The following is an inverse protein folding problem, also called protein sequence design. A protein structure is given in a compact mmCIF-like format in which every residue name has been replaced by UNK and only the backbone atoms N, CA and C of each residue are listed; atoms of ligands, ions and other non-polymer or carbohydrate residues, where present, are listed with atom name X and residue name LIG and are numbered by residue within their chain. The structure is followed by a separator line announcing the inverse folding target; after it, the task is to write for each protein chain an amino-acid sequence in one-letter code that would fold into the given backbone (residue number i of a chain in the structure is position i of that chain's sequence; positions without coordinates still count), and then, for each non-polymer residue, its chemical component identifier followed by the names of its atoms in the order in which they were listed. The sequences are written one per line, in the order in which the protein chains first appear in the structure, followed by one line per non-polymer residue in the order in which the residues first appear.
data_IF_718972837379
#
_entry.id   IF_718972837379
#
_cell.length_a   1.000
_cell.length_b   1.000
_cell.length_c   1.000
_cell.angle_alpha   90.00
_cell.angle_beta   90.00
_cell.angle_gamma   90.00
#
_symmetry.space_group_name_H-M   'P 1'
#
loop_
_entity.id
_entity.type
_entity.pdbx_description
1 polymer ?
#
# COMPACT_ATOMS: atom_id res chain seq x y z
N UNK A 1 29.05 22.83 18.97
CA UNK A 1 28.39 22.20 19.95
C UNK A 1 26.56 22.93 20.48
N UNK A 2 27.15 24.22 20.55
CA UNK A 2 25.39 25.47 20.73
C UNK A 2 24.42 25.51 19.50
N UNK A 3 24.85 25.02 18.01
CA UNK A 3 24.08 24.90 17.15
C UNK A 3 22.77 23.73 17.24
N UNK A 4 23.05 22.55 18.03
CA UNK A 4 22.65 21.29 17.74
C UNK A 4 21.46 21.28 18.97
N UNK A 5 22.36 21.86 20.11
CA UNK A 5 20.73 21.91 21.12
C UNK A 5 19.87 23.10 21.06
N UNK A 6 20.11 24.35 20.60
CA UNK A 6 19.11 25.50 20.19
C UNK A 6 18.48 24.62 18.87
N UNK A 7 18.33 23.96 17.84
CA UNK A 7 18.14 23.47 17.06
C UNK A 7 16.68 22.54 17.60
N UNK A 8 17.42 21.53 18.13
CA UNK A 8 16.36 20.05 19.13
C UNK A 8 15.34 20.89 20.03
N UNK A 9 15.93 22.42 20.51
CA UNK A 9 15.07 22.86 21.38
C UNK A 9 13.59 23.69 20.53
N UNK A 10 14.33 24.22 19.35
CA UNK A 10 13.04 24.78 18.53
C UNK A 10 12.34 23.81 17.98
N UNK A 11 12.83 22.56 17.89
CA UNK A 11 11.60 21.27 17.65
C UNK A 11 11.04 21.30 18.79
N UNK A 12 11.34 20.49 19.80
CA UNK A 12 10.74 20.27 21.13
C UNK A 12 9.41 21.53 21.36
N UNK A 13 9.95 22.77 21.02
CA UNK A 13 9.13 23.99 21.14
C UNK A 13 8.20 24.09 20.31
N UNK A 14 8.52 24.04 18.94
CA UNK A 14 7.58 23.73 17.66
C UNK A 14 6.49 22.87 18.11
N UNK A 15 6.90 21.72 18.41
CA UNK A 15 5.78 20.59 18.42
C UNK A 15 4.77 20.57 19.51
N UNK A 16 5.84 21.34 20.72
CA UNK A 16 4.64 21.41 21.83
C UNK A 16 4.00 22.50 21.74
N UNK A 17 3.80 23.92 20.92
CA UNK A 17 2.99 24.78 20.44
C UNK A 17 1.90 23.92 19.34
N UNK A 18 2.19 23.39 18.56
CA UNK A 18 1.40 22.91 17.48
C UNK A 18 0.32 21.55 18.12
N UNK A 19 1.03 21.10 19.54
CA UNK A 19 -0.23 20.30 19.99
C UNK A 19 -0.84 20.74 21.01
N UNK A 20 -0.38 22.40 21.08
CA UNK A 20 -1.26 22.99 22.01
C UNK A 20 -2.47 23.50 21.00
N UNK A 21 -2.13 24.02 20.30
CA UNK A 21 -3.19 24.84 19.39
C UNK A 21 -4.22 23.93 18.43
N UNK A 22 -3.89 22.38 18.42
CA UNK A 22 -4.69 21.46 17.73
C UNK A 22 -6.02 21.07 19.54
N UNK A 23 -4.87 21.19 20.52
CA UNK A 23 -6.06 21.11 22.00
C UNK A 23 -7.08 21.78 22.17
N UNK A 24 -6.29 22.62 21.58
CA UNK A 24 -7.32 24.47 21.82
C UNK A 24 -8.03 24.20 20.86
N UNK A 25 -8.32 23.91 19.71
CA UNK A 25 -9.09 23.79 18.66
C UNK A 25 -9.95 22.54 19.14
N UNK A 26 -9.60 21.60 19.34
CA UNK A 26 -10.83 20.65 19.84
C UNK A 26 -11.57 20.91 21.38
N UNK A 27 -11.21 21.91 21.58
CA UNK A 27 -11.69 22.19 22.96
C UNK A 27 -12.57 23.65 22.36
N UNK A 28 -12.62 23.86 21.70
CA UNK A 28 -12.76 25.48 21.71
C UNK A 28 -13.80 26.25 20.39
N UNK A 29 -13.82 25.03 19.29
CA UNK A 29 -14.59 24.84 18.07
C UNK A 29 -14.75 23.85 17.74
N UNK A 30 -15.90 23.20 16.95
CA UNK A 30 -16.80 22.34 16.48
C UNK A 30 -15.70 21.20 15.55
N UNK A 31 -14.19 21.38 16.01
CA UNK A 31 -13.80 20.97 14.78
C UNK A 31 -13.67 19.18 15.28
N UNK A 32 -13.18 18.20 14.56
CA UNK A 32 -13.54 16.78 15.18
C UNK A 32 -12.17 16.58 14.87
N UNK A 33 -11.76 15.58 15.94
CA UNK A 33 -10.50 14.79 15.88
C UNK A 33 -9.77 13.61 14.65
N UNK A 34 -10.80 13.72 13.90
CA UNK A 34 -10.77 13.08 12.34
C UNK A 34 -10.47 13.98 11.18
N UNK A 35 -11.06 15.61 11.63
CA UNK A 35 -10.89 16.49 10.60
C UNK A 35 -9.65 16.96 10.69
N UNK A 36 -9.07 17.04 12.29
CA UNK A 36 -7.67 17.75 12.48
C UNK A 36 -6.03 16.91 12.03
N UNK A 37 -7.04 15.31 12.52
CA UNK A 37 -5.79 14.43 11.51
C UNK A 37 -5.59 14.27 9.64
N UNK A 38 -6.95 14.87 9.19
CA UNK A 38 -6.99 14.43 7.99
C UNK A 38 -6.10 15.88 7.77
N UNK A 39 -6.49 17.13 8.07
CA UNK A 39 -5.73 18.52 8.24
C UNK A 39 -4.13 18.21 7.96
N UNK A 40 -3.51 17.39 8.96
CA UNK A 40 -2.44 17.00 9.22
C UNK A 40 -1.48 16.36 8.17
N UNK A 41 -2.39 15.06 7.82
CA UNK A 41 -2.36 13.89 6.82
C UNK A 41 -1.54 14.93 5.48
N UNK A 42 -2.76 15.47 5.33
CA UNK A 42 -2.51 16.69 3.88
C UNK A 42 -1.83 17.76 3.89
N UNK A 43 -1.79 18.07 5.14
CA UNK A 43 -0.70 19.40 4.98
C UNK A 43 0.81 19.24 4.18
N UNK A 44 1.19 20.34 3.78
CA UNK A 44 2.37 20.85 3.30
C UNK A 44 3.70 20.57 3.73
N UNK A 45 3.86 19.48 5.19
CA UNK A 45 4.77 18.61 6.00
C UNK A 45 5.76 17.93 4.92
N UNK A 46 6.90 17.82 4.55
CA UNK A 46 7.49 16.82 3.81
C UNK A 46 6.97 14.86 4.72
N UNK A 47 6.65 15.11 5.34
CA UNK A 47 6.15 13.94 5.98
C UNK A 47 5.39 12.82 4.82
N UNK A 48 5.90 12.07 4.83
CA UNK A 48 4.76 10.37 4.13
C UNK A 48 3.92 10.48 5.45
N UNK A 49 2.38 10.68 5.00
CA UNK A 49 1.27 9.97 5.39
C UNK A 49 1.45 8.60 5.90
N UNK A 50 1.56 8.89 7.29
CA UNK A 50 1.57 8.09 8.28
C UNK A 50 0.54 7.30 8.07
N UNK A 51 0.69 5.48 7.48
CA UNK A 51 -0.23 4.24 7.75
C UNK A 51 -1.69 4.10 8.73
N UNK A 52 -0.78 4.53 9.91
CA UNK A 52 -1.94 3.70 11.55
C UNK A 52 -2.81 5.45 11.39
N UNK A 53 -2.10 6.56 11.39
CA UNK A 53 -3.09 7.74 10.91
C UNK A 53 -4.21 7.54 9.92
N UNK A 54 -3.77 7.08 8.99
CA UNK A 54 -4.91 7.13 7.66
C UNK A 54 -5.52 5.77 7.74
N UNK A 55 -5.50 4.75 8.39
CA UNK A 55 -5.98 3.60 9.64
C UNK A 55 -7.34 4.21 11.16
N UNK A 56 -6.73 5.41 11.17
CA UNK A 56 -7.61 6.00 12.14
C UNK A 56 -8.87 6.91 11.68
N UNK A 57 -8.46 7.74 10.13
CA UNK A 57 -9.38 8.73 9.64
C UNK A 57 -10.54 7.43 8.95
N UNK A 58 -9.84 6.30 8.06
CA UNK A 58 -10.36 5.29 7.77
C UNK A 58 -11.42 5.06 8.44
N UNK A 59 -11.47 4.67 9.52
CA UNK A 59 -12.24 4.06 10.32
C UNK A 59 -13.32 5.71 10.93
N UNK A 60 -12.78 6.64 11.10
CA UNK A 60 -13.95 7.15 11.77
C UNK A 60 -14.86 8.03 10.80
N UNK A 61 -14.26 7.81 9.39
CA UNK A 61 -14.89 8.20 8.04
C UNK A 61 -16.33 7.40 7.73
N UNK A 62 -16.84 6.35 8.95
CA UNK A 62 -17.74 5.48 8.98
C UNK A 62 -18.81 6.59 9.79
N UNK A 63 -18.69 7.18 11.19
CA UNK A 63 -19.43 8.47 11.54
C UNK A 63 -19.55 9.68 10.42
N UNK A 64 -21.31 9.66 10.36
CA UNK A 64 -21.51 10.66 9.29
C UNK A 64 -21.20 12.20 9.26
N UNK A 65 -20.67 12.58 10.66
CA UNK A 65 -20.44 14.16 11.03
C UNK A 65 -18.65 13.93 10.39
N UNK A 66 -17.92 13.24 10.96
CA UNK A 66 -16.47 12.59 10.59
C UNK A 66 -16.33 12.28 9.01
N UNK A 67 -17.49 11.64 8.74
CA UNK A 67 -17.03 11.65 7.08
C UNK A 67 -17.44 12.92 6.50
N UNK A 68 -18.15 13.97 6.28
CA UNK A 68 -18.49 15.32 5.45
C UNK A 68 -17.06 16.10 5.66
N UNK A 69 -16.77 15.93 7.01
CA UNK A 69 -15.24 16.80 7.10
C UNK A 69 -14.32 16.28 6.57
N UNK A 70 -14.02 15.00 6.68
CA UNK A 70 -12.78 14.37 5.69
C UNK A 70 -12.99 14.71 4.39
N UNK A 71 -14.14 14.01 3.64
CA UNK A 71 -14.62 14.16 2.33
C UNK A 71 -14.07 15.74 2.22
N UNK A 72 -14.83 16.90 2.37
CA UNK A 72 -14.43 18.25 1.86
C UNK A 72 -13.21 18.73 2.34
N UNK A 73 -12.51 18.34 3.47
CA UNK A 73 -10.84 18.70 2.93
C UNK A 73 -10.00 18.34 2.09
N UNK A 74 -10.64 16.89 1.27
CA UNK A 74 -10.08 16.73 0.50
C UNK A 74 -10.14 16.99 -0.89
N UNK A 75 -11.72 17.13 -1.01
CA UNK A 75 -12.13 18.22 -2.21
C UNK A 75 -11.52 19.23 -2.51
N UNK A 76 -11.19 20.05 -1.49
CA UNK A 76 -10.95 21.32 -0.85
C UNK A 76 -8.95 21.19 -1.65
N UNK A 77 -8.46 20.10 -1.25
CA UNK A 77 -7.10 19.93 -1.47
C UNK A 77 -6.32 19.44 -2.87
N UNK A 78 -7.37 18.40 -3.34
CA UNK A 78 -7.36 18.33 -4.73
C UNK A 78 -7.81 19.52 -5.47
N UNK A 79 -9.06 20.37 -5.33
CA UNK A 79 -9.41 21.23 -6.21
C UNK A 79 -8.23 22.15 -6.50
N UNK A 80 -7.81 22.70 -5.36
CA UNK A 80 -6.46 23.47 -5.41
C UNK A 80 -5.24 22.91 -5.34
N UNK A 81 -5.14 22.54 -6.94
CA UNK A 81 -3.97 21.91 -7.21
C UNK A 81 -2.96 23.02 -7.78
N UNK A 82 -1.85 23.29 -7.05
CA UNK A 82 -0.94 23.92 -7.74
C UNK A 82 0.60 23.33 -7.82
N UNK A 83 0.98 23.41 -9.03
CA UNK A 83 2.32 22.71 -9.59
C UNK A 83 3.32 22.93 -8.34
N UNK A 84 3.04 24.27 -7.70
CA UNK A 84 4.51 24.50 -6.73
C UNK A 84 3.85 23.43 -5.10
N UNK A 85 2.77 23.71 -4.78
CA UNK A 85 2.57 22.67 -4.20
C UNK A 85 1.59 21.43 -4.21
N UNK A 86 2.13 20.95 -5.35
CA UNK A 86 2.09 19.53 -5.33
C UNK A 86 1.62 18.21 -4.10
N UNK A 87 2.64 18.48 -3.44
CA UNK A 87 2.99 17.45 -2.35
C UNK A 87 1.23 17.59 -1.82
N UNK A 88 1.06 18.74 -1.25
CA UNK A 88 -0.91 18.15 -0.73
C UNK A 88 -2.06 17.64 -1.55
N UNK A 89 -1.87 18.27 -2.48
CA UNK A 89 -2.95 16.87 -3.46
C UNK A 89 -2.33 15.91 -3.60
N UNK A 90 -1.11 15.56 -4.13
CA UNK A 90 -0.61 14.03 -3.82
C UNK A 90 -0.54 13.48 -2.53
N UNK A 91 -0.39 13.94 -1.46
CA UNK A 91 -1.26 13.09 0.01
C UNK A 91 -2.50 12.88 0.08
N UNK A 92 -3.24 13.61 -0.48
CA UNK A 92 -4.89 13.75 -0.48
C UNK A 92 -5.78 12.66 -1.36
N UNK A 93 -4.49 12.55 -2.49
CA UNK A 93 -4.48 11.39 -3.32
C UNK A 93 -4.17 9.91 -2.51
N UNK A 94 -3.26 9.98 -1.79
CA UNK A 94 -2.75 8.79 -0.55
C UNK A 94 -3.95 8.64 0.05
N UNK A 95 -3.99 9.43 0.75
CA UNK A 95 -5.52 9.28 1.67
C UNK A 95 -6.72 8.74 0.90
N UNK A 96 -7.28 9.02 -0.20
CA UNK A 96 -7.88 8.94 -1.23
C UNK A 96 -8.23 7.70 -1.52
N UNK A 97 -7.28 7.01 -1.54
CA UNK A 97 -7.03 5.53 -2.10
C UNK A 97 -6.88 4.68 -0.88
N UNK A 98 -6.89 5.19 0.23
CA UNK A 98 -6.68 4.24 1.24
C UNK A 98 -7.91 4.32 2.02
N UNK A 99 -8.75 5.66 1.51
CA UNK A 99 -10.71 5.67 1.84
C UNK A 99 -11.16 4.44 0.72
N UNK A 100 -10.92 4.97 -0.89
CA UNK A 100 -11.04 3.99 -1.09
C UNK A 100 -11.31 2.49 -1.00
N UNK A 101 -10.15 1.75 -0.63
CA UNK A 101 -10.05 0.72 0.13
C UNK A 101 -10.47 0.21 1.53
N UNK A 102 -10.05 1.03 2.28
CA UNK A 102 -10.45 0.92 4.16
C UNK A 102 -11.65 1.21 4.32
N UNK A 103 -12.29 2.82 4.04
CA UNK A 103 -13.05 3.50 4.02
C UNK A 103 -14.73 3.46 3.91
N UNK A 104 -16.07 3.75 3.68
CA UNK A 104 -17.45 3.49 3.02
C UNK A 104 -17.34 3.48 2.27
N UNK A 105 -18.14 2.80 1.27
CA UNK A 105 -18.10 2.34 -0.19
C UNK A 105 -18.78 3.68 -0.50
N UNK A 106 -19.33 4.54 0.19
CA UNK A 106 -19.87 6.02 -0.59
C UNK A 106 -18.99 6.71 -1.04
N UNK A 107 -17.83 6.60 -0.42
CA UNK A 107 -16.37 6.96 -0.76
C UNK A 107 -16.03 7.59 -2.45
N UNK A 108 -16.72 6.06 -3.24
CA UNK A 108 -16.52 5.63 -4.43
C UNK A 108 -17.64 6.48 -5.28
N UNK A 109 -18.80 7.05 -4.48
CA UNK A 109 -19.87 7.62 -5.58
C UNK A 109 -19.67 9.04 -4.53
N UNK A 110 -19.09 9.61 -3.88
CA UNK A 110 -18.48 10.70 -3.98
C UNK A 110 -17.41 11.49 -4.76
N UNK A 111 -16.45 10.82 -4.50
CA UNK A 111 -15.78 11.48 -5.75
C UNK A 111 -15.39 11.14 -7.11
N UNK A 112 -17.06 10.88 -7.75
CA UNK A 112 -16.89 10.51 -8.87
C UNK A 112 -16.99 12.12 -9.96
N UNK A 113 -17.36 13.38 -9.43
CA UNK A 113 -17.15 14.50 -9.37
C UNK A 113 -16.01 15.29 -9.87
N UNK A 114 -15.21 14.32 -8.87
CA UNK A 114 -13.56 14.92 -8.95
C UNK A 114 -12.77 14.11 -9.80
N UNK A 115 -13.41 13.26 -10.68
CA UNK A 115 -12.32 12.06 -11.99
C UNK A 115 -11.27 13.21 -13.03
N UNK A 116 -12.03 14.48 -13.10
CA UNK A 116 -11.15 15.38 -14.41
C UNK A 116 -10.30 16.07 -13.52
N UNK A 117 -10.42 16.43 -12.02
CA UNK A 117 -9.82 17.15 -11.60
C UNK A 117 -8.21 16.33 -10.94
N UNK A 118 -9.05 15.06 -10.83
CA UNK A 118 -7.46 13.86 -10.75
C UNK A 118 -6.98 13.48 -11.85
N UNK A 119 -7.89 13.34 -13.11
CA UNK A 119 -6.96 13.13 -14.34
C UNK A 119 -5.90 14.41 -14.36
N UNK A 120 -6.41 15.81 -14.29
CA UNK A 120 -5.93 16.98 -14.07
C UNK A 120 -4.59 16.55 -13.28
N UNK A 121 -4.42 16.40 -12.52
CA UNK A 121 -3.21 16.04 -11.28
C UNK A 121 -2.40 15.26 -12.15
N UNK A 122 -2.58 13.87 -12.55
CA UNK A 122 -2.16 13.04 -13.09
C UNK A 122 -1.44 13.22 -14.12
N UNK A 123 -1.42 14.38 -14.91
CA UNK A 123 -0.92 15.00 -16.10
C UNK A 123 0.29 15.37 -15.97
N UNK A 124 0.35 15.85 -14.67
CA UNK A 124 1.46 16.31 -13.70
C UNK A 124 2.58 16.21 -14.26
N UNK A 125 3.85 17.19 -15.20
CA UNK A 125 5.07 16.46 -15.21
C UNK A 125 5.96 17.45 -14.32
N UNK A 126 6.59 16.42 -13.56
CA UNK A 126 7.82 16.76 -12.67
C UNK A 126 8.55 15.78 -12.30
N UNK A 127 9.76 16.17 -11.82
CA UNK A 127 10.48 14.50 -11.04
C UNK A 127 9.70 13.71 -10.68
N UNK A 128 8.93 13.88 -10.09
CA UNK A 128 7.57 12.87 -9.58
C UNK A 128 6.08 12.90 -10.05
N UNK A 129 6.46 13.25 -11.50
CA UNK A 129 5.32 12.93 -11.98
C UNK A 129 4.56 11.86 -11.45
N UNK A 130 5.60 10.94 -12.26
CA UNK A 130 5.25 9.43 -12.13
C UNK A 130 4.55 8.60 -11.46
N UNK A 131 5.22 9.23 -9.64
CA UNK A 131 4.65 8.42 -8.81
C UNK A 131 2.74 9.22 -8.49
N UNK A 132 3.08 10.63 -8.96
CA UNK A 132 1.30 10.97 -9.19
C UNK A 132 0.87 10.61 -10.16
N UNK A 133 1.28 9.88 -11.19
CA UNK A 133 0.66 9.98 -12.46
C UNK A 133 0.07 8.37 -12.35
N UNK A 134 0.77 7.90 -11.98
CA UNK A 134 0.37 6.44 -11.34
C UNK A 134 -0.90 5.96 -10.31
N UNK A 135 -0.63 6.83 -9.53
CA UNK A 135 -1.35 6.88 -7.94
C UNK A 135 -2.66 7.14 -8.95
N UNK A 136 -2.88 8.59 -9.67
CA UNK A 136 -4.10 9.13 -10.20
C UNK A 136 -4.77 7.93 -10.65
N UNK A 137 -4.20 7.32 -11.63
CA UNK A 137 -4.29 6.32 -12.60
C UNK A 137 -5.29 5.33 -12.05
N UNK A 138 -4.22 4.81 -11.04
CA UNK A 138 -5.16 3.92 -10.04
C UNK A 138 -6.07 4.33 -9.44
N UNK A 139 -6.32 5.62 -8.74
CA UNK A 139 -7.68 6.11 -8.17
C UNK A 139 -8.69 6.06 -9.46
N UNK A 140 -8.40 6.48 -10.59
CA UNK A 140 -9.46 6.64 -11.36
C UNK A 140 -9.75 5.41 -11.97
N UNK A 141 -8.78 3.99 -11.89
CA UNK A 141 -9.61 2.94 -12.42
C UNK A 141 -10.54 2.29 -10.99
N UNK A 142 -9.97 2.47 -9.54
CA UNK A 142 -10.91 2.18 -8.49
C UNK A 142 -12.30 2.79 -8.89
N UNK A 143 -12.36 4.09 -9.05
CA UNK A 143 -13.64 4.90 -9.40
C UNK A 143 -14.48 4.41 -10.43
N UNK A 144 -13.61 3.70 -11.59
CA UNK A 144 -14.33 3.16 -13.08
C UNK A 144 -14.84 1.89 -12.73
N UNK A 145 -13.93 0.90 -12.18
CA UNK A 145 -14.59 -0.49 -12.01
C UNK A 145 -15.67 -0.63 -10.34
N UNK A 146 -16.26 -0.98 -10.15
CA UNK A 146 -16.72 -1.61 -9.06
C UNK A 146 -16.59 -2.97 -8.94
N UNK A 147 -16.13 -3.78 -10.06
CA UNK A 147 -15.38 -5.32 -9.79
C UNK A 147 -14.18 -5.08 -8.50
N UNK A 148 -13.45 -4.20 -9.42
CA UNK A 148 -11.98 -4.12 -9.03
C UNK A 148 -11.70 -3.67 -7.68
N UNK A 149 -12.89 -2.46 -7.54
CA UNK A 149 -12.83 -2.13 -5.84
C UNK A 149 -13.40 -2.87 -4.90
N UNK A 150 -14.57 -3.62 -5.61
CA UNK A 150 -14.81 -4.89 -4.85
C UNK A 150 -13.90 -5.77 -4.11
N UNK A 151 -13.27 -6.48 -5.31
CA UNK A 151 -11.83 -7.41 -5.56
C UNK A 151 -10.63 -6.60 -4.11
N UNK A 152 -10.45 -5.39 -4.16
CA UNK A 152 -9.45 -4.80 -3.14
C UNK A 152 -10.01 -4.66 -2.03
N UNK A 153 -10.95 -4.34 -1.80
CA UNK A 153 -11.36 -3.90 -0.61
C UNK A 153 -11.69 -5.37 -0.16
N UNK A 154 -11.86 -6.78 -0.85
CA UNK A 154 -12.11 -7.93 0.13
C UNK A 154 -10.22 -7.78 -0.05
N UNK A 155 -9.31 -7.89 -0.57
CA UNK A 155 -8.24 -8.22 -0.16
C UNK A 155 -7.38 -7.40 1.19
N UNK A 156 -7.95 -6.24 1.03
CA UNK A 156 -7.50 -5.30 2.45
C UNK A 156 -7.81 -5.47 3.86
N UNK A 157 -9.48 -6.58 3.42
CA UNK A 157 -10.16 -6.86 4.95
C UNK A 157 -9.04 -7.89 5.13
N UNK A 158 -9.01 -9.19 4.20
CA UNK A 158 -7.93 -10.65 4.23
C UNK A 158 -6.86 -9.97 4.82
N UNK A 159 -5.61 -9.20 4.72
CA UNK A 159 -5.04 -8.66 4.99
C UNK A 159 -5.09 -8.18 6.64
N UNK A 160 -6.12 -7.37 6.57
CA UNK A 160 -6.01 -6.51 8.40
C UNK A 160 -6.45 -7.92 9.21
N UNK A 161 -6.97 -9.26 8.46
CA UNK A 161 -7.39 -9.26 9.73
C UNK A 161 -6.75 -10.73 9.78
N UNK A 162 -6.28 -11.43 8.96
CA UNK A 162 -4.86 -12.04 8.66
C UNK A 162 -3.83 -11.75 9.78
N UNK A 163 -3.37 -10.41 9.86
CA UNK A 163 -2.43 -10.16 10.61
C UNK A 163 -2.86 -10.09 12.01
N UNK A 164 -3.73 -9.50 12.30
CA UNK A 164 -4.59 -9.47 13.97
C UNK A 164 -4.55 -11.16 14.28
N UNK A 165 -5.10 -12.33 13.55
CA UNK A 165 -4.99 -13.79 13.79
C UNK A 165 -3.86 -14.06 13.73
N UNK A 166 -2.21 -13.76 13.53
CA UNK A 166 -1.51 -14.48 13.67
C UNK A 166 -0.16 -14.58 15.50
N UNK A 167 -0.57 -13.77 15.97
CA UNK A 167 -0.63 -13.60 17.50
C UNK A 167 -1.53 -14.00 18.64
N UNK A 168 -2.41 -14.68 18.17
CA UNK A 168 -3.20 -15.01 19.34
C UNK A 168 -3.35 -16.86 19.81
N UNK A 169 -2.22 -17.18 20.33
CA UNK A 169 -1.94 -18.43 20.58
C UNK A 169 -1.20 -17.83 22.44
N UNK A 170 -1.94 -17.29 23.06
CA UNK A 170 -1.33 -16.93 24.37
C UNK A 170 -2.68 -18.51 24.85
N UNK A 171 -2.37 -19.51 24.82
CA UNK A 171 -2.47 -20.87 25.73
C UNK A 171 -3.92 -20.32 26.84
N UNK A 172 -4.87 -20.53 26.30
CA UNK A 172 -5.72 -20.58 27.54
C UNK A 172 -5.64 -22.18 27.87
N UNK A 173 -4.29 -22.33 29.69
CA UNK A 173 -4.25 -23.77 30.06
C UNK A 173 -5.29 -24.08 30.73
N UNK A 174 -6.32 -24.77 30.26
CA UNK A 174 -7.08 -25.42 31.39
C UNK A 174 -6.54 -26.48 31.46
N UNK A 175 -6.47 -25.84 33.33
CA UNK A 175 -6.02 -26.72 33.54
C UNK A 175 -7.08 -28.08 34.54
N UNK A 176 -7.20 -28.82 34.00
CA UNK A 176 -7.89 -30.18 34.55
C UNK A 176 -7.06 -31.29 35.06
N UNK A 177 -6.66 -31.24 36.29
CA UNK A 177 -5.83 -32.56 36.89
C UNK A 177 -6.87 -33.93 36.42
N UNK A 178 -6.11 -34.92 36.13
CA UNK A 178 -6.10 -36.28 36.40
C UNK A 178 -7.31 -37.15 36.49
N UNK A 179 -7.57 -38.28 36.28
CA UNK A 179 -6.83 -39.44 35.41
C UNK A 179 -7.32 -40.55 34.84
N UNK A 180 -6.87 -41.04 33.73
CA UNK A 180 -7.26 -42.44 33.50
C UNK A 180 -6.21 -42.58 32.70
N UNK A 181 -5.56 -43.47 32.72
CA UNK A 181 -4.04 -44.41 32.21
C UNK A 181 -4.98 -45.40 31.22
N UNK A 182 -3.49 -44.72 29.76
CA UNK A 182 -3.33 -46.28 29.05
C UNK A 182 -3.00 -45.74 27.85
N UNK A 183 -1.55 -45.24 27.66
CA UNK A 183 -0.29 -46.77 27.31
C UNK A 183 -0.55 -46.72 25.95
N UNK A 184 0.73 -45.58 25.27
CA UNK A 184 1.20 -46.09 24.47
C UNK A 184 2.06 -45.44 23.25
N UNK A 185 3.42 -45.32 23.05
CA UNK A 185 4.16 -44.65 21.83
C UNK A 185 4.02 -43.44 21.31
N UNK A 186 5.61 -42.55 21.68
CA UNK A 186 6.38 -41.98 21.11
C UNK A 186 5.57 -41.74 19.76
N UNK A 187 5.24 -40.61 19.18
CA UNK A 187 4.81 -40.26 18.02
C UNK A 187 5.49 -38.59 17.95
N UNK A 188 6.81 -38.06 17.68
CA UNK A 188 7.35 -36.99 16.61
C UNK A 188 6.23 -36.07 15.97
N UNK A 189 6.21 -34.82 16.36
CA UNK A 189 6.26 -33.83 15.16
C UNK A 189 5.58 -34.09 13.92
N UNK A 190 4.27 -33.92 13.73
CA UNK A 190 3.91 -33.58 12.59
C UNK A 190 4.11 -32.70 11.85
N UNK A 191 5.24 -33.00 10.57
CA UNK A 191 5.94 -32.47 9.54
C UNK A 191 4.59 -31.81 8.82
N UNK A 192 4.77 -30.84 8.13
CA UNK A 192 3.60 -30.20 7.43
C UNK A 192 4.19 -30.86 6.06
N UNK A 193 3.15 -31.64 5.07
CA UNK A 193 3.39 -31.84 3.61
C UNK A 193 3.06 -30.30 2.87
N UNK A 194 4.52 -30.27 2.05
CA UNK A 194 3.82 -29.27 0.64
C UNK A 194 5.36 -30.27 -0.43
N UNK A 195 4.02 -31.04 -1.27
CA UNK A 195 4.16 -31.57 -2.02
C UNK A 195 4.56 -30.48 -3.43
N UNK A 196 5.63 -30.38 -4.20
CA UNK A 196 6.24 -29.70 -5.67
C UNK A 196 5.77 -31.18 -6.89
N UNK A 197 4.86 -30.95 -7.46
CA UNK A 197 5.27 -32.21 -8.67
C UNK A 197 6.42 -31.74 -9.60
N UNK A 198 7.34 -32.58 -10.04
CA UNK A 198 8.42 -32.47 -10.64
C UNK A 198 8.12 -33.93 -11.48
N UNK A 199 7.76 -33.63 -12.60
CA UNK A 199 7.48 -35.57 -13.31
C UNK A 199 8.51 -35.06 -14.74
N UNK A 200 9.55 -35.97 -14.34
CA UNK A 200 10.66 -36.73 -15.16
C UNK A 200 10.26 -37.63 -15.50
N UNK A 201 9.97 -38.08 -17.33
CA UNK A 201 9.76 -39.66 -17.98
C UNK A 201 10.19 -40.23 -18.42
N UNK A 202 11.66 -40.29 -17.82
CA UNK A 202 12.57 -41.98 -18.23
C UNK A 202 12.48 -42.39 -19.90
N UNK A 203 13.49 -42.80 -19.89
CA UNK A 203 14.40 -43.56 -21.69
C UNK A 203 14.34 -45.08 -21.83
N UNK A 204 14.17 -45.45 -22.65
CA UNK A 204 14.29 -46.87 -22.77
C UNK A 204 15.25 -47.04 -24.28
N UNK A 205 16.67 -46.83 -23.94
CA UNK A 205 17.48 -48.04 -24.95
C UNK A 205 17.23 -48.36 -26.92
N UNK A 206 18.27 -48.15 -27.38
CA UNK A 206 19.08 -49.00 -28.37
C UNK A 206 18.69 -49.33 -29.41
N UNK A 207 19.23 -49.07 -30.97
CA UNK A 207 19.70 -49.57 -31.81
C UNK A 207 20.25 -48.77 -32.63
N UNK A 208 22.00 -48.75 -33.62
CA UNK A 208 22.09 -48.03 -34.64
C UNK A 208 21.83 -48.14 -35.62
N UNK A 209 22.21 -46.94 -36.74
CA UNK A 209 22.78 -46.92 -38.15
C UNK A 209 21.90 -45.68 -39.09
N UNK A 210 23.18 -44.74 -39.14
CA UNK A 210 23.93 -43.85 -40.66
C UNK A 210 22.68 -43.60 -41.81
N UNK A 211 22.90 -43.02 -42.34
CA UNK A 211 22.89 -42.01 -43.65
C UNK A 211 21.92 -41.59 -44.61
N UNK A 212 21.70 -40.03 -44.93
CA UNK A 212 21.62 -39.57 -45.76
C UNK A 212 20.18 -39.52 -46.74
N UNK A 213 20.14 -37.78 -47.43
CA UNK A 213 19.29 -37.42 -48.33
C UNK A 213 17.77 -36.93 -47.45
N UNK A 214 17.38 -35.45 -47.62
CA UNK A 214 17.58 -34.53 -48.98
C UNK A 214 16.01 -34.19 -49.17
N UNK A 215 16.42 -32.84 -49.68
CA UNK A 215 15.05 -32.00 -50.67
C UNK A 215 14.07 -31.08 -49.57
N UNK A 216 14.40 -29.98 -49.31
CA UNK A 216 13.34 -29.13 -49.48
C UNK A 216 11.61 -28.74 -49.90
N UNK A 217 11.22 -28.35 -49.37
CA UNK A 217 10.24 -27.01 -49.80
C UNK A 217 9.27 -25.98 -48.81
N UNK A 218 9.18 -25.21 -49.12
CA UNK A 218 8.85 -23.76 -48.39
C UNK A 218 7.22 -24.00 -48.78
N UNK A 219 6.68 -22.51 -48.17
CA UNK A 219 6.14 -22.31 -46.36
C UNK A 219 5.05 -22.33 -45.96
N UNK A 220 4.17 -22.37 -44.95
CA UNK A 220 2.61 -21.91 -44.76
C UNK A 220 3.02 -21.03 -43.26
N UNK A 221 2.66 -19.72 -43.55
CA UNK A 221 2.20 -18.91 -41.94
C UNK A 221 0.89 -19.35 -41.43
N UNK A 222 0.38 -19.57 -40.25
CA UNK A 222 -0.25 -18.89 -39.80
C UNK A 222 -0.40 -18.04 -38.33
N UNK A 223 -0.56 -16.79 -38.20
CA UNK A 223 -1.41 -15.93 -37.33
C UNK A 223 -1.03 -16.00 -36.09
N UNK A 224 -0.70 -14.54 -35.41
CA UNK A 224 -0.14 -14.61 -34.26
C UNK A 224 -1.49 -14.12 -33.32
N UNK A 225 -2.26 -15.04 -32.83
CA UNK A 225 -3.14 -14.78 -31.70
C UNK A 225 -2.30 -14.71 -30.42
N UNK A 226 -1.52 -13.76 -30.02
CA UNK A 226 -1.26 -13.37 -28.45
C UNK A 226 -1.89 -12.24 -28.02
N UNK A 227 -2.98 -13.61 -26.81
CA UNK A 227 -3.32 -12.53 -25.56
C UNK A 227 -1.95 -12.45 -24.60
N UNK A 228 -1.84 -11.36 -23.70
CA UNK A 228 -1.60 -11.44 -22.70
C UNK A 228 -2.17 -10.66 -21.31
N UNK A 229 -2.80 -12.15 -20.98
CA UNK A 229 -3.01 -11.51 -19.94
C UNK A 229 -1.58 -11.62 -18.67
N UNK A 230 -1.21 -10.87 -18.54
CA UNK A 230 -0.33 -10.50 -17.43
C UNK A 230 -0.69 -9.75 -16.32
N UNK A 231 -0.67 -11.07 -15.40
CA UNK A 231 -0.82 -10.60 -13.87
C UNK A 231 -0.12 -10.07 -13.21
N UNK A 232 -0.49 -8.54 -12.61
CA UNK A 232 0.17 -7.91 -11.95
C UNK A 232 0.61 -8.42 -10.64
N UNK A 233 1.78 -8.83 -10.47
CA UNK A 233 2.66 -9.16 -9.29
C UNK A 233 2.72 -7.67 -8.70
N UNK A 234 2.64 -7.51 -7.77
CA UNK A 234 3.00 -6.79 -6.08
C UNK A 234 4.46 -6.37 -6.61
N UNK A 235 4.55 -5.01 -6.98
CA UNK A 235 5.92 -4.40 -7.57
C UNK A 235 5.63 -2.74 -7.16
N UNK A 236 5.45 -2.51 -6.03
CA UNK A 236 5.65 -1.14 -5.61
C UNK A 236 7.07 -1.18 -4.54
N UNK A 237 7.84 -1.02 -5.33
CA UNK A 237 9.70 -0.64 -4.79
C UNK A 237 9.14 0.69 -4.28
N UNK A 238 9.44 0.56 -3.27
CA UNK A 238 9.02 1.52 -1.97
C UNK A 238 10.12 2.69 -1.94
N UNK A 239 11.28 2.57 -3.15
CA UNK A 239 12.72 3.08 -3.12
C UNK A 239 12.28 4.51 -3.99
N UNK A 240 11.30 4.63 -5.00
CA UNK A 240 11.31 5.93 -5.38
C UNK A 240 10.23 6.81 -4.70
N UNK A 241 9.87 7.00 -3.32
CA UNK A 241 8.62 7.69 -3.25
C UNK A 241 9.42 8.46 -2.37
N UNK A 242 8.56 9.66 -2.79
CA UNK A 242 9.03 11.44 -3.02
C UNK A 242 9.13 12.45 -1.31
N UNK A 243 8.51 11.32 -0.17
CA UNK A 243 9.01 11.55 1.26
C UNK A 243 10.38 10.71 1.54
N UNK A 244 10.87 9.56 0.97
CA UNK A 244 12.25 9.38 1.61
C UNK A 244 13.23 10.18 1.74
N UNK A 245 13.92 10.58 2.39
CA UNK A 245 15.05 11.36 2.47
C UNK A 245 16.35 10.33 2.53
N UNK A 246 16.73 10.32 1.43
CA UNK A 246 17.87 9.05 0.99
C UNK A 246 19.15 10.11 1.64
N UNK A 247 19.60 10.25 3.15
CA UNK A 247 20.46 10.72 3.45
C UNK A 247 21.30 9.27 4.73
N UNK A 248 21.88 8.46 3.93
CA UNK A 248 22.97 7.71 4.19
C UNK A 248 23.40 6.89 3.11
N UNK A 249 24.40 6.74 2.65
CA UNK A 249 25.44 6.04 2.59
C UNK A 249 26.81 6.59 1.89
N UNK A 250 27.25 8.02 1.71
CA UNK A 250 28.62 7.77 0.69
C UNK A 250 29.88 8.05 1.65
N UNK A 251 30.02 6.79 2.00
CA UNK A 251 31.68 6.82 2.90
C UNK A 251 32.24 5.86 1.89
N UNK A 252 33.36 6.44 1.48
CA UNK A 252 34.35 5.48 1.80
C UNK A 252 34.41 4.46 0.01
N UNK A 253 35.24 4.99 -0.87
CA UNK A 253 36.20 4.38 -1.80
C UNK A 253 37.47 5.37 -1.57
N UNK A 254 38.38 4.62 -0.50
CA UNK A 254 39.86 4.94 -0.73
C UNK A 254 40.33 3.55 -0.69
N UNK A 255 41.02 3.13 -1.62
CA UNK A 255 41.80 1.97 -1.69
C UNK A 255 43.25 2.44 -2.30
N UNK A 256 44.29 1.67 -1.66
CA UNK A 256 45.73 2.54 -1.90
C UNK A 256 46.48 1.87 -3.14
N UNK A 257 47.02 2.02 -3.79
CA UNK A 257 48.31 1.81 -4.68
C UNK A 257 49.17 2.65 -4.87
#
# INVERSE_FOLDING_TARGET
MGSELFHEFKRQASLFFTEKIKTARLVLTDVTPAELMTEEVTNENPRQPDPRTMGVISRAAFEVDDYWRIMEILHKRLLKFDRMNWRVSYKALILLEHLLTHGPRRVAEEFQCDKDVIKGIGSFQFNWGLSVKNLSERILMLLESETLLKEERARARKLTHGIKGFGSFTHSRSSSIDASMKDSSLQTYGRCNSHYNDLQHKEKTRREQHTYEGISSVPKEPENDSDPWVGFGDGYTIEDHPFCDNKKQTGALLLPH
#
